data_IF_975192429466
#
_entry.id   IF_975192429466
#
_cell.length_a   1.000
_cell.length_b   1.000
_cell.length_c   1.000
_cell.angle_alpha   90.00
_cell.angle_beta   90.00
_cell.angle_gamma   90.00
#
_symmetry.space_group_name_H-M   'P 1'
#
loop_
_entity.id
_entity.type
_entity.pdbx_description
1 polymer ?
#
# COMPACT_ATOMS: atom_id res chain seq x y z
N UNK A 1 3.07 14.59 -11.77
CA UNK A 1 3.70 14.33 -10.48
C UNK A 1 4.67 13.38 -10.28
N UNK A 2 6.10 13.54 -9.83
CA UNK A 2 7.44 13.00 -9.10
C UNK A 2 6.70 11.52 -7.76
N UNK A 3 6.87 10.80 -7.87
CA UNK A 3 6.07 10.13 -6.53
C UNK A 3 7.10 8.81 -6.20
N UNK A 4 7.61 8.80 -4.89
CA UNK A 4 8.32 7.77 -4.56
C UNK A 4 7.78 7.12 -3.30
N UNK A 5 8.68 5.70 -3.72
CA UNK A 5 7.92 4.44 -2.64
C UNK A 5 8.66 4.30 -1.50
N UNK A 6 8.19 3.34 -0.42
CA UNK A 6 9.04 3.04 0.34
C UNK A 6 7.99 1.38 0.88
N UNK A 7 8.24 0.47 1.31
CA UNK A 7 8.12 -0.42 1.36
C UNK A 7 8.33 -1.44 2.48
N UNK A 8 7.67 -1.69 3.74
CA UNK A 8 8.10 -2.42 4.84
C UNK A 8 7.13 -3.42 4.93
N UNK A 9 7.79 -4.80 5.22
CA UNK A 9 6.74 -5.56 5.67
C UNK A 9 6.85 -6.84 4.75
N UNK A 10 5.60 -7.52 4.65
CA UNK A 10 5.14 -8.75 3.67
C UNK A 10 5.02 -8.47 2.24
N UNK A 11 5.71 -9.74 1.45
CA UNK A 11 5.04 -9.79 0.51
C UNK A 11 4.06 -9.25 -0.36
N UNK A 12 2.86 -9.19 0.73
CA UNK A 12 1.37 -8.62 0.43
C UNK A 12 0.83 -7.23 0.32
N UNK A 13 2.04 -6.57 1.19
CA UNK A 13 2.59 -5.06 0.90
C UNK A 13 3.47 -4.82 -0.44
N UNK A 14 4.39 -5.67 -0.24
CA UNK A 14 4.94 -5.81 -1.89
C UNK A 14 4.26 -5.55 -3.42
N UNK A 15 3.22 -6.31 -3.02
CA UNK A 15 2.43 -6.52 -3.86
C UNK A 15 1.42 -5.57 -4.27
N UNK A 16 0.45 -5.03 -3.46
CA UNK A 16 -0.04 -3.68 -3.07
C UNK A 16 0.82 -2.68 -3.57
N UNK A 17 2.30 -2.67 -3.03
CA UNK A 17 2.73 -1.36 -3.47
C UNK A 17 3.16 -1.35 -5.41
N UNK A 18 3.58 -2.55 -5.63
CA UNK A 18 3.83 -3.05 -6.92
C UNK A 18 2.04 -2.56 -7.77
N UNK A 19 1.22 -2.92 -7.14
CA UNK A 19 -0.15 -2.38 -7.99
C UNK A 19 -0.72 -0.16 -7.82
N UNK A 20 -0.10 -0.31 -6.79
CA UNK A 20 -0.68 1.42 -6.62
C UNK A 20 1.29 1.97 -7.77
N UNK A 21 2.33 1.77 -7.91
CA UNK A 21 3.07 2.50 -8.87
C UNK A 21 2.42 2.24 -9.99
N UNK A 22 1.87 1.47 -10.51
CA UNK A 22 1.28 1.11 -11.87
C UNK A 22 0.61 1.74 -12.09
N UNK A 23 -0.73 1.88 -10.78
CA UNK A 23 -2.13 2.55 -11.36
C UNK A 23 -1.54 3.70 -11.05
N UNK A 24 -0.85 5.02 -10.56
CA UNK A 24 -0.37 5.73 -10.45
C UNK A 24 0.37 6.41 -11.87
N UNK A 25 1.53 5.04 -12.37
CA UNK A 25 2.14 5.68 -13.44
C UNK A 25 1.08 5.35 -14.99
N UNK A 26 0.11 5.24 -14.61
CA UNK A 26 -0.92 4.66 -15.81
C UNK A 26 -1.95 5.94 -15.69
N UNK A 27 -1.69 6.82 -14.27
CA UNK A 27 -2.40 8.20 -14.93
C UNK A 27 -1.30 9.39 -14.67
N UNK A 28 -0.10 8.54 -15.62
CA UNK A 28 0.76 10.06 -15.89
C UNK A 28 1.43 10.74 -14.61
N UNK A 29 2.13 9.86 -13.98
CA UNK A 29 2.70 10.00 -12.74
C UNK A 29 4.04 9.35 -13.12
N UNK A 30 5.34 10.27 -12.82
CA UNK A 30 6.75 9.67 -12.69
C UNK A 30 7.08 8.74 -11.33
N UNK A 31 7.37 7.68 -11.19
CA UNK A 31 7.66 6.75 -10.51
C UNK A 31 9.24 6.84 -10.14
N UNK A 32 9.59 7.61 -8.79
CA UNK A 32 11.14 7.65 -8.99
C UNK A 32 11.53 6.49 -7.91
N UNK A 33 12.79 6.76 -7.36
CA UNK A 33 13.68 6.21 -6.31
C UNK A 33 13.21 6.45 -5.04
N UNK A 34 12.79 6.14 -4.10
CA UNK A 34 13.27 6.72 -2.44
C UNK A 34 13.95 7.58 -1.80
N UNK A 35 15.86 7.46 -2.93
CA UNK A 35 16.60 8.17 -2.54
C UNK A 35 16.15 10.05 -3.33
N UNK A 36 15.35 9.35 -4.55
CA UNK A 36 15.40 10.51 -5.24
C UNK A 36 14.65 11.79 -4.54
N UNK A 37 14.63 12.99 -5.31
CA UNK A 37 13.68 13.83 -4.63
C UNK A 37 12.16 13.83 -5.80
N UNK A 38 10.95 13.81 -4.23
CA UNK A 38 9.93 13.65 -5.61
C UNK A 38 8.38 14.54 -4.70
N UNK A 39 7.57 14.68 -5.37
CA UNK A 39 6.24 15.78 -4.81
C UNK A 39 5.83 14.74 -3.91
N UNK A 40 5.68 13.66 -4.15
CA UNK A 40 4.90 12.90 -3.20
C UNK A 40 5.97 11.51 -2.44
N UNK A 41 5.75 11.31 -1.55
CA UNK A 41 6.69 10.29 -0.73
C UNK A 41 5.31 9.07 -0.16
N UNK A 42 5.48 7.53 -0.92
CA UNK A 42 4.67 6.82 -0.49
C UNK A 42 5.41 5.84 0.36
N UNK A 43 4.87 5.66 2.18
CA UNK A 43 5.37 4.70 2.52
C UNK A 43 3.86 3.63 3.33
N UNK A 44 4.26 2.51 2.42
CA UNK A 44 3.48 1.45 2.76
C UNK A 44 4.22 0.73 3.96
N UNK A 45 3.34 0.92 5.41
CA UNK A 45 4.09 0.14 7.01
C UNK A 45 3.69 -1.63 7.17
N UNK A 46 4.46 -1.45 7.67
CA UNK A 46 4.02 -2.90 8.67
C UNK A 46 3.98 -2.47 9.93
N UNK A 47 3.32 -3.83 10.46
CA UNK A 47 2.44 -3.77 11.87
C UNK A 47 2.79 -5.45 12.68
N UNK A 48 3.43 -6.10 12.20
CA UNK A 48 3.27 -7.72 12.28
C UNK A 48 4.56 -7.70 14.01
N UNK A 49 5.21 -6.68 13.97
CA UNK A 49 6.05 -6.96 15.06
C UNK A 49 6.36 -5.28 15.95
N UNK A 50 6.90 -5.14 16.94
CA UNK A 50 7.00 -3.86 17.70
C UNK A 50 8.50 -3.57 17.01
N UNK A 51 9.51 -4.15 16.45
CA UNK A 51 10.16 -3.83 15.46
C UNK A 51 9.91 -3.09 14.14
N UNK A 52 8.88 -4.10 13.57
CA UNK A 52 8.10 -3.67 12.04
C UNK A 52 7.66 -2.33 12.10
N UNK A 53 6.75 -1.80 13.69
CA UNK A 53 6.41 -0.66 14.10
C UNK A 53 7.72 0.94 14.58
N UNK A 54 8.73 0.56 15.06
CA UNK A 54 10.04 1.33 14.79
C UNK A 54 10.37 1.51 13.43
N UNK A 55 10.60 0.65 12.72
CA UNK A 55 11.15 0.70 11.44
C UNK A 55 10.48 1.39 10.33
N UNK A 56 9.09 0.80 10.42
CA UNK A 56 8.05 2.02 9.54
C UNK A 56 8.09 4.05 10.21
N UNK A 57 8.34 4.14 11.67
CA UNK A 57 8.60 5.22 12.10
C UNK A 57 9.81 6.14 11.50
N UNK A 58 10.76 4.88 11.63
CA UNK A 58 12.27 5.57 11.08
C UNK A 58 12.25 6.44 9.47
N UNK A 59 11.66 5.11 8.61
CA UNK A 59 11.18 5.72 7.17
C UNK A 59 10.37 6.94 6.79
N UNK A 60 8.99 6.82 7.99
CA UNK A 60 8.67 8.08 7.31
C UNK A 60 8.79 9.13 8.47
N UNK A 61 9.58 9.18 9.31
CA UNK A 61 10.66 10.32 9.39
C UNK A 61 11.49 10.75 8.25
N UNK A 62 12.49 9.71 7.70
CA UNK A 62 13.41 9.99 6.39
C UNK A 62 12.83 10.38 5.21
N UNK A 63 11.15 9.76 4.78
CA UNK A 63 10.55 10.82 4.03
C UNK A 63 10.07 11.69 4.25
N UNK A 64 9.69 12.12 5.44
CA UNK A 64 9.53 13.55 6.40
C UNK A 64 11.02 14.43 5.63
N UNK A 65 12.27 14.11 5.69
CA UNK A 65 13.22 14.88 5.82
C UNK A 65 13.67 15.45 4.32
N UNK A 66 13.26 14.01 3.16
CA UNK A 66 13.48 14.53 1.84
C UNK A 66 12.14 14.80 1.36
N UNK A 67 11.41 15.31 1.65
CA UNK A 67 9.79 15.70 1.25
C UNK A 67 9.94 16.98 0.85
N UNK A 68 11.23 17.82 1.63
CA UNK A 68 11.32 19.44 1.46
C UNK A 68 9.91 20.54 1.08
N UNK A 69 8.77 19.85 1.78
CA UNK A 69 7.63 20.99 1.22
C UNK A 69 6.92 20.15 0.25
N UNK A 70 7.25 18.48 0.11
CA UNK A 70 6.17 17.88 -0.52
C UNK A 70 5.57 17.36 0.46
N UNK A 71 4.48 16.00 0.37
CA UNK A 71 3.77 15.33 1.02
C UNK A 71 4.34 14.05 1.32
N UNK A 72 3.70 13.65 2.38
CA UNK A 72 4.28 12.11 3.16
C UNK A 72 2.97 11.73 3.48
N UNK A 73 2.36 10.50 2.47
CA UNK A 73 1.27 9.80 2.28
C UNK A 73 1.67 8.74 3.29
N UNK A 74 0.88 7.75 4.39
CA UNK A 74 1.21 6.51 5.58
C UNK A 74 0.35 5.76 4.65
N UNK A 75 0.99 4.31 4.16
CA UNK A 75 -0.57 3.58 3.93
C UNK A 75 0.06 2.26 4.81
N UNK A 76 -0.56 0.50 4.78
CA UNK A 76 -0.19 0.18 5.49
C UNK A 76 -0.90 -0.38 6.60
N UNK A 77 -0.03 -1.92 7.42
CA UNK A 77 -0.85 -2.50 8.12
C UNK A 77 -0.51 -1.40 9.82
N UNK A 78 0.67 -0.66 10.00
CA UNK A 78 0.03 0.12 10.95
C UNK A 78 -0.80 1.68 10.73
N UNK A 79 -0.44 2.03 9.77
CA UNK A 79 -0.98 3.04 9.17
C UNK A 79 -3.29 2.43 9.51
N UNK A 80 -3.09 1.28 9.38
CA UNK A 80 -4.53 0.87 9.39
C UNK A 80 -4.99 0.71 10.88
N UNK A 81 -3.76 0.21 12.21
CA UNK A 81 -3.99 -0.66 13.52
C UNK A 81 -3.81 0.67 14.24
N UNK A 82 -3.41 2.04 14.08
CA UNK A 82 -2.61 3.09 14.47
C UNK A 82 -2.44 4.54 13.72
N UNK A 83 -3.88 4.79 13.73
CA UNK A 83 -3.42 5.93 12.54
C UNK A 83 -3.30 7.11 13.06
N UNK A 84 -4.05 7.62 14.51
CA UNK A 84 -3.68 8.48 15.66
C UNK A 84 -2.54 9.08 15.73
N UNK A 85 -1.55 7.86 16.34
CA UNK A 85 0.47 7.99 16.34
C UNK A 85 1.26 8.41 15.23
N UNK A 86 0.63 7.58 13.68
CA UNK A 86 1.25 8.00 12.61
C UNK A 86 0.82 9.43 12.40
N UNK A 87 -0.63 10.00 11.97
CA UNK A 87 -0.63 11.41 12.19
C UNK A 87 -0.44 12.37 12.94
N UNK A 88 0.49 12.43 14.04
CA UNK A 88 1.25 12.80 15.12
C UNK A 88 3.07 12.88 14.95
N UNK A 89 2.73 12.02 13.59
CA UNK A 89 4.29 12.01 13.47
C UNK A 89 4.69 13.52 12.05
N UNK A 90 6.41 14.22 12.62
CA UNK A 90 6.30 15.77 11.55
C UNK A 90 5.81 14.89 10.18
N UNK A 91 5.18 15.73 9.40
CA UNK A 91 5.75 15.92 7.96
C UNK A 91 4.51 15.05 7.56
N UNK A 92 3.90 14.27 7.96
CA UNK A 92 2.60 13.22 7.46
C UNK A 92 1.65 13.80 7.34
N UNK A 93 1.48 13.87 5.38
CA UNK A 93 0.24 14.61 5.27
C UNK A 93 -1.36 13.88 5.21
N UNK A 94 -1.04 12.68 5.12
CA UNK A 94 -2.51 12.14 4.66
C UNK A 94 -1.97 10.66 5.56
N UNK A 95 -2.86 9.94 5.66
CA UNK A 95 -3.12 8.73 6.66
C UNK A 95 -4.19 7.88 5.71
N UNK A 96 -3.87 6.92 5.07
CA UNK A 96 -4.70 5.82 4.07
C UNK A 96 -4.66 4.33 4.87
N UNK A 97 -5.71 4.16 4.95
CA UNK A 97 -5.89 2.56 5.65
C UNK A 97 -5.80 1.65 4.53
N UNK A 98 -5.84 0.24 4.27
CA UNK A 98 -5.48 -0.99 4.14
C UNK A 98 -6.69 -1.32 2.80
N UNK A 99 -8.12 -0.87 3.15
CA UNK A 99 -8.83 -1.03 2.16
C UNK A 99 -9.10 0.20 1.78
N UNK A 100 -8.35 1.35 1.90
CA UNK A 100 -8.44 2.53 0.76
C UNK A 100 -7.39 2.71 -0.33
N UNK A 101 -5.88 1.24 0.05
CA UNK A 101 -5.19 1.37 -1.20
C UNK A 101 -5.41 1.61 -2.49
N UNK A 102 -6.62 0.90 -3.00
CA UNK A 102 -6.69 0.94 -4.47
C UNK A 102 -7.27 2.03 -4.96
N UNK A 103 -7.39 3.13 -4.10
CA UNK A 103 -8.15 3.97 -4.33
C UNK A 103 -7.11 5.65 -4.02
N UNK A 104 -6.15 5.09 -4.05
CA UNK A 104 -4.43 6.06 -3.48
C UNK A 104 -5.13 7.01 -4.71
N UNK A 105 -5.17 7.28 -5.92
CA UNK A 105 -5.37 7.74 -6.77
C UNK A 105 -5.90 9.35 -6.20
N UNK A 106 -7.12 8.86 -5.87
CA UNK A 106 -8.23 9.89 -5.60
C UNK A 106 -8.03 10.76 -4.36
N UNK A 107 -7.27 9.80 -3.59
CA UNK A 107 -7.12 10.58 -2.30
C UNK A 107 -5.72 11.77 -2.56
N UNK A 108 -4.68 11.51 -3.38
CA UNK A 108 -3.42 12.16 -4.30
C UNK A 108 -3.74 13.41 -4.53
N UNK A 109 -5.46 13.22 -5.36
CA UNK A 109 -5.57 14.22 -6.32
C UNK A 109 -7.00 14.05 -6.33
N UNK A 110 -7.71 15.09 -5.33
CA UNK A 110 -9.12 14.40 -4.91
C UNK A 110 -10.28 15.75 -6.08
N UNK A 111 -10.46 14.88 -7.34
CA UNK A 111 -11.30 15.17 -8.72
C UNK A 111 -12.69 15.46 -7.91
N UNK A 112 -13.05 15.41 -6.39
CA UNK A 112 -14.26 15.43 -6.22
C UNK A 112 -14.04 14.51 -4.45
N UNK A 113 -15.40 14.71 -4.33
CA UNK A 113 -15.46 13.61 -2.84
C UNK A 113 -15.37 12.87 -2.99
N UNK A 114 -14.67 12.59 -1.86
CA UNK A 114 -13.60 11.01 -1.46
C UNK A 114 -14.46 9.98 -1.17
N UNK A 115 -13.95 8.75 -2.00
CA UNK A 115 -14.47 7.58 -2.05
C UNK A 115 -14.45 7.25 -0.85
N UNK A 116 -16.24 6.55 -0.37
CA UNK A 116 -16.59 6.33 0.88
C UNK A 116 -16.87 4.72 0.66
N UNK A 117 -16.09 3.93 1.03
CA UNK A 117 -16.27 2.52 0.93
C UNK A 117 -15.30 1.58 0.52
N UNK A 118 -15.15 0.06 0.77
CA UNK A 118 -14.47 -0.39 0.33
C UNK A 118 -14.47 -1.13 -1.07
N UNK A 119 -13.29 -0.71 -1.61
CA UNK A 119 -13.09 -1.70 -3.22
C UNK A 119 -13.69 -3.57 -3.09
N UNK A 120 -14.45 -3.41 -4.17
CA UNK A 120 -15.25 -4.63 -4.48
C UNK A 120 -14.69 -5.84 -4.90
N UNK A 121 -13.49 -5.87 -5.70
CA UNK A 121 -12.68 -6.59 -5.96
C UNK A 121 -11.14 -6.14 -5.50
N UNK A 122 -10.68 -7.93 -5.28
CA UNK A 122 -9.95 -8.59 -4.76
C UNK A 122 -8.39 -8.40 -5.29
N UNK A 123 -8.82 -9.27 -6.99
CA UNK A 123 -8.26 -9.66 -8.11
C UNK A 123 -8.14 -8.39 -8.66
N UNK A 124 -7.61 -7.19 -8.48
CA UNK A 124 -6.92 -6.13 -9.60
C UNK A 124 -5.76 -7.27 -10.56
N UNK A 125 -5.80 -6.75 -11.91
CA UNK A 125 -4.96 -7.10 -12.65
C UNK A 125 -3.13 -7.02 -12.32
N UNK A 126 -2.86 -8.05 -11.83
CA UNK A 126 -1.91 -8.14 -10.92
C UNK A 126 -0.29 -6.89 -11.74
N UNK A 127 0.43 -6.65 -10.96
CA UNK A 127 1.38 -5.98 -11.57
C UNK A 127 2.08 -6.52 -12.32
N UNK A 128 2.00 -5.84 -14.21
CA UNK A 128 3.32 -6.08 -14.97
C UNK A 128 4.07 -6.14 -15.02
N UNK A 129 4.57 -5.35 -13.98
CA UNK A 129 6.12 -5.47 -13.91
C UNK A 129 6.48 -6.05 -12.30
N UNK A 130 7.56 -6.57 -12.00
CA UNK A 130 7.72 -7.12 -10.50
C UNK A 130 8.87 -6.50 -10.02
N UNK A 131 9.65 -5.34 -10.47
CA UNK A 131 10.50 -4.19 -10.01
C UNK A 131 11.95 -5.31 -10.26
N UNK A 132 12.29 -6.02 -11.08
CA UNK A 132 13.23 -6.88 -10.91
C UNK A 132 13.23 -8.03 -9.87
N UNK A 133 11.46 -8.24 -9.95
CA UNK A 133 11.50 -10.23 -9.03
C UNK A 133 11.43 -10.91 -10.52
N UNK A 134 11.98 -12.06 -10.21
CA UNK A 134 11.83 -13.16 -10.99
C UNK A 134 10.74 -14.02 -11.03
N UNK A 135 9.89 -13.56 -9.82
CA UNK A 135 8.77 -14.54 -9.22
C UNK A 135 7.48 -13.43 -9.11
N UNK A 136 6.29 -14.13 -10.44
CA UNK A 136 4.91 -13.09 -9.99
C UNK A 136 4.58 -13.62 -8.80
N UNK A 137 3.09 -12.98 -8.33
CA UNK A 137 2.71 -13.02 -7.44
C UNK A 137 1.27 -12.61 -7.67
N UNK A 138 0.32 -13.50 -6.39
CA UNK A 138 -1.27 -13.36 -7.08
C UNK A 138 -1.77 -13.09 -5.49
N UNK A 139 -2.69 -12.72 -5.58
CA UNK A 139 -3.35 -11.98 -4.42
C UNK A 139 -4.69 -13.20 -4.55
N UNK A 140 -4.36 -13.63 -3.64
CA UNK A 140 -5.83 -14.69 -4.01
C UNK A 140 -7.27 -14.44 -2.69
N UNK A 141 -6.52 -14.38 -1.71
CA UNK A 141 -7.11 -13.50 -0.49
C UNK A 141 -6.51 -12.21 0.51
N UNK A 142 -7.21 -11.43 1.25
CA UNK A 142 -6.92 -10.63 2.04
C UNK A 142 -7.89 -10.39 3.45
N UNK A 143 -6.67 -10.22 4.26
CA UNK A 143 -7.69 -10.37 5.89
C UNK A 143 -7.60 -11.36 6.37
N UNK A 144 -8.48 -12.16 7.15
CA UNK A 144 -8.79 -13.54 7.78
C UNK A 144 -9.13 -13.26 9.23
N UNK A 145 -10.27 -14.79 9.35
CA UNK A 145 -11.82 -14.50 10.33
C UNK A 145 -10.65 -15.56 11.55
N UNK A 146 -9.69 -16.06 11.50
CA UNK A 146 -8.93 -16.30 12.98
C UNK A 146 -8.69 -15.72 14.06
N UNK A 147 -8.93 -16.18 15.45
CA UNK A 147 -8.55 -14.85 16.16
C UNK A 147 -7.09 -15.47 16.77
N UNK A 148 -6.60 -15.89 16.05
CA UNK A 148 -5.36 -15.92 17.04
C UNK A 148 -4.45 -14.46 17.81
N UNK A 149 -4.40 -15.06 18.85
CA UNK A 149 -4.12 -13.65 20.26
C UNK A 149 -2.95 -13.30 19.87
N UNK A 150 -1.75 -13.52 18.94
CA UNK A 150 -0.97 -12.59 18.55
C UNK A 150 -0.78 -12.33 17.23
N UNK A 151 -2.11 -12.24 16.43
CA UNK A 151 -2.12 -12.06 15.17
C UNK A 151 -2.46 -11.00 14.63
N UNK A 152 -1.96 -9.42 14.07
CA UNK A 152 -2.55 -8.20 14.01
C UNK A 152 -3.13 -8.25 12.93
N UNK A 153 -3.36 -9.31 12.35
CA UNK A 153 -3.96 -9.46 10.55
C UNK A 153 -5.81 -8.79 10.64
N UNK A 154 -6.12 -9.61 11.22
CA UNK A 154 -7.61 -8.87 11.52
C UNK A 154 -7.81 -7.78 11.84
N UNK A 155 -7.56 -6.81 12.39
CA UNK A 155 -7.23 -5.72 13.11
C UNK A 155 -7.18 -5.00 11.66
N UNK A 156 -6.09 -5.23 10.96
CA UNK A 156 -5.14 -4.21 9.89
C UNK A 156 -5.85 -4.32 8.46
N UNK A 157 -6.65 -5.40 8.40
CA UNK A 157 -6.83 -6.09 7.55
C UNK A 157 -8.68 -6.60 7.11
N UNK A 158 -9.33 -6.72 7.84
CA UNK A 158 -10.23 -7.04 8.03
C UNK A 158 -10.77 -8.34 8.43
N UNK A 159 -12.15 -8.77 8.30
CA UNK A 159 -12.51 -10.19 7.86
C UNK A 159 -11.39 -10.95 6.54
N UNK A 160 -11.88 -12.05 6.57
CA UNK A 160 -11.34 -13.26 5.48
C UNK A 160 -12.26 -12.41 3.94
N UNK A 161 -11.20 -12.16 2.91
CA UNK A 161 -12.06 -11.90 1.50
C UNK A 161 -11.45 -12.46 0.85
N UNK A 162 -11.93 -13.44 0.02
CA UNK A 162 -11.16 -14.59 -1.51
C UNK A 162 -11.59 -14.22 -2.45
N UNK A 163 -10.70 -14.11 -3.82
CA UNK A 163 -11.12 -13.90 -5.48
C UNK A 163 -12.18 -15.16 -5.69
N UNK A 164 -12.93 -14.82 -6.75
CA UNK A 164 -13.89 -15.94 -7.27
C UNK A 164 -12.44 -16.96 -8.05
N UNK A 165 -12.69 -18.03 -7.93
CA UNK A 165 -11.68 -19.15 -8.61
C UNK A 165 -11.22 -18.33 -10.16
N UNK A 166 -12.33 -18.22 -10.95
CA UNK A 166 -12.30 -18.03 -12.09
C UNK A 166 -11.51 -16.85 -12.53
N UNK A 167 -11.80 -15.29 -11.39
CA UNK A 167 -11.02 -14.62 -11.47
C UNK A 167 -9.66 -14.84 -11.08
N UNK A 168 -8.91 -15.78 -10.14
CA UNK A 168 -7.64 -16.08 -9.87
C UNK A 168 -7.39 -16.84 -11.22
N UNK A 169 -7.97 -17.59 -11.53
CA UNK A 169 -7.32 -18.78 -12.83
C UNK A 169 -7.05 -17.49 -13.91
N UNK A 170 -8.07 -16.77 -14.47
CA UNK A 170 -8.21 -16.14 -15.82
C UNK A 170 -6.42 -14.77 -15.30
N UNK A 171 -6.06 -14.50 -14.00
CA UNK A 171 -5.41 -13.44 -13.99
C UNK A 171 -3.77 -14.43 -13.97
N UNK A 172 -4.00 -15.25 -13.31
CA UNK A 172 -2.76 -16.78 -13.28
C UNK A 172 -2.51 -17.07 -14.60
N UNK A 173 -3.27 -17.27 -15.87
CA UNK A 173 -3.08 -17.55 -17.31
C UNK A 173 -2.54 -16.10 -17.61
N UNK A 174 -2.91 -14.94 -17.85
CA UNK A 174 -2.08 -14.08 -17.87
C UNK A 174 -0.78 -13.43 -17.67
N UNK A 175 -0.85 -14.03 -16.17
CA UNK A 175 1.19 -14.05 -15.77
C UNK A 175 2.31 -14.74 -16.46
N UNK A 176 1.79 -15.90 -17.03
CA UNK A 176 2.31 -17.23 -17.44
C UNK A 176 2.83 -17.20 -19.25
N UNK A 177 2.20 -16.24 -19.42
CA UNK A 177 2.19 -16.10 -21.35
C UNK A 177 3.02 -14.61 -21.21
#
# INVERSE_FOLDING_TARGET
MRIAFSTLGCKINQYETDLMQQDLASKGNTIVSFDDEADIYIVNTCSVTAKSDYQSRQVIRSAARRARGGRVVVTGCYASTRPEEIKKLPGVSLVINNLEKPMIHDYLIPEGPLPVGAVSSLVTKGPKETHGRTRGSLKIQDGCDNACSYCIVPLARGRSRSAAPGEVLKEFMRQVQ
#
